data_IF_562453097672
#
_entry.id   IF_562453097672
#
_cell.length_a   1.000
_cell.length_b   1.000
_cell.length_c   1.000
_cell.angle_alpha   90.00
_cell.angle_beta   90.00
_cell.angle_gamma   90.00
#
_symmetry.space_group_name_H-M   'P 1'
#
loop_
_entity.id
_entity.type
_entity.pdbx_description
1 polymer ?
#
# COMPACT_ATOMS: atom_id res chain seq x y z
N UNK A 1 17.11 12.28 -17.56
CA UNK A 1 15.68 10.57 -17.11
C UNK A 1 15.28 11.97 -16.40
N UNK A 2 13.95 12.13 -16.53
CA UNK A 2 13.05 12.64 -15.49
C UNK A 2 12.69 11.71 -14.50
N UNK A 3 13.03 11.83 -13.47
CA UNK A 3 12.90 10.92 -12.20
C UNK A 3 11.20 10.19 -12.49
N UNK A 4 11.28 9.16 -12.08
CA UNK A 4 10.12 8.32 -12.19
C UNK A 4 8.84 8.89 -11.28
N UNK A 5 9.12 9.80 -10.45
CA UNK A 5 8.00 10.36 -9.27
C UNK A 5 8.12 11.72 -9.07
N UNK A 6 7.35 11.98 -8.37
CA UNK A 6 7.55 13.42 -7.91
C UNK A 6 6.80 13.64 -6.49
N UNK A 7 7.43 14.96 -5.98
CA UNK A 7 7.74 15.11 -4.35
C UNK A 7 6.31 15.90 -4.43
N UNK A 8 5.38 15.43 -3.24
CA UNK A 8 4.01 16.10 -2.82
C UNK A 8 3.81 16.52 -1.32
N UNK A 9 3.84 17.45 -0.98
CA UNK A 9 3.68 18.23 0.81
C UNK A 9 2.30 17.68 1.10
N UNK A 10 2.45 16.47 1.88
CA UNK A 10 1.05 16.20 2.59
C UNK A 10 0.50 16.96 3.78
N UNK A 11 1.16 17.92 4.02
CA UNK A 11 0.39 18.77 4.83
C UNK A 11 -0.42 19.67 4.25
N UNK A 12 0.03 20.42 2.67
CA UNK A 12 -0.96 20.92 2.07
C UNK A 12 -2.28 20.23 1.78
N UNK A 13 -2.24 18.69 1.40
CA UNK A 13 -2.80 17.90 1.01
C UNK A 13 -4.45 17.44 2.21
N UNK A 14 -3.96 17.57 3.43
CA UNK A 14 -4.10 17.72 4.61
C UNK A 14 -5.22 18.89 4.96
N UNK A 15 -4.35 19.93 4.84
CA UNK A 15 -4.77 21.39 4.79
C UNK A 15 -5.87 22.08 3.84
N UNK A 16 -5.70 21.17 2.41
CA UNK A 16 -7.29 20.81 1.59
C UNK A 16 -8.12 20.49 1.91
N UNK A 17 -7.61 19.17 2.81
CA UNK A 17 -8.97 18.36 3.37
C UNK A 17 -9.92 19.02 4.02
N UNK A 18 -8.82 19.40 5.12
CA UNK A 18 -9.08 20.26 5.87
C UNK A 18 -10.20 21.10 5.94
N UNK A 19 -10.35 21.76 4.95
CA UNK A 19 -10.94 23.25 4.33
C UNK A 19 -11.74 23.00 3.68
N UNK A 20 -12.19 21.67 3.24
CA UNK A 20 -13.03 21.67 2.39
C UNK A 20 -12.83 21.43 1.05
N UNK A 21 -11.69 21.26 0.36
CA UNK A 21 -11.55 21.13 -1.05
C UNK A 21 -11.74 19.97 -1.66
N UNK A 22 -12.70 20.19 -2.63
CA UNK A 22 -12.81 19.22 -3.38
C UNK A 22 -11.58 17.81 -4.14
N UNK A 23 -11.69 16.82 -4.48
CA UNK A 23 -10.91 15.93 -4.39
C UNK A 23 -10.57 16.01 -6.15
N UNK A 24 -11.06 16.66 -6.92
CA UNK A 24 -10.17 17.39 -7.72
C UNK A 24 -9.38 18.45 -7.58
N UNK A 25 -9.82 19.17 -7.24
CA UNK A 25 -8.36 20.30 -6.70
C UNK A 25 -7.04 19.55 -6.11
N UNK A 26 -8.03 18.38 -5.45
CA UNK A 26 -6.42 17.66 -4.55
C UNK A 26 -5.72 17.17 -5.72
N UNK A 27 -6.40 16.85 -6.81
CA UNK A 27 -5.74 15.85 -8.14
C UNK A 27 -5.30 16.83 -8.80
N UNK A 28 -5.81 17.80 -9.05
CA UNK A 28 -5.06 19.15 -10.02
C UNK A 28 -3.81 19.79 -9.13
N UNK A 29 -3.75 19.75 -7.40
CA UNK A 29 -2.28 19.91 -7.33
C UNK A 29 -1.55 18.79 -7.13
N UNK A 30 -1.77 17.63 -7.24
CA UNK A 30 -0.87 16.17 -7.52
C UNK A 30 -0.11 16.59 -9.04
N UNK A 31 -0.84 16.95 -9.83
CA UNK A 31 -0.81 17.14 -11.56
C UNK A 31 0.48 18.38 -11.56
N UNK A 32 0.35 19.35 -10.56
CA UNK A 32 0.91 20.70 -10.96
C UNK A 32 2.41 19.87 -10.15
N UNK A 33 2.26 19.37 -8.89
CA UNK A 33 3.38 18.75 -8.00
C UNK A 33 4.31 17.98 -8.82
N UNK A 34 3.77 17.47 -9.89
CA UNK A 34 4.58 16.43 -10.52
C UNK A 34 5.37 17.45 -11.78
N UNK A 35 5.11 18.35 -12.44
CA UNK A 35 5.04 19.24 -13.30
C UNK A 35 6.39 20.09 -12.52
N UNK A 36 6.56 20.20 -11.76
CA UNK A 36 7.74 20.57 -10.73
C UNK A 36 9.07 20.44 -11.66
N UNK A 37 9.43 21.82 -11.72
CA UNK A 37 10.97 21.36 -12.26
C UNK A 37 12.12 21.42 -11.21
N UNK A 38 11.91 21.01 -9.88
CA UNK A 38 13.30 21.85 -8.75
C UNK A 38 14.54 21.91 -9.20
N UNK A 39 14.89 22.17 -10.67
CA UNK A 39 16.77 22.62 -10.92
C UNK A 39 16.73 24.07 -11.55
N UNK A 40 15.04 24.89 -11.65
CA UNK A 40 14.94 26.11 -11.95
C UNK A 40 13.84 26.51 -11.28
N UNK A 41 13.64 26.17 -9.51
CA UNK A 41 12.73 26.61 -9.02
C UNK A 41 11.63 25.77 -9.11
N UNK A 42 10.67 25.82 -7.68
CA UNK A 42 9.00 25.34 -7.51
C UNK A 42 8.12 25.90 -8.45
N UNK A 43 8.71 25.53 -9.93
CA UNK A 43 7.81 25.90 -11.73
C UNK A 43 7.00 24.82 -11.96
N UNK A 44 5.83 24.48 -11.99
CA UNK A 44 4.93 23.84 -12.97
C UNK A 44 4.80 24.32 -14.26
N UNK A 45 5.00 23.34 -15.07
CA UNK A 45 4.65 24.22 -16.92
C UNK A 45 3.45 23.35 -16.55
N UNK A 46 2.28 22.69 -16.04
CA UNK A 46 1.49 22.15 -16.34
C UNK A 46 0.05 22.95 -16.01
N UNK A 47 -0.66 23.29 -17.05
CA UNK A 47 -2.09 24.10 -16.85
C UNK A 47 -3.22 23.22 -16.82
N UNK A 48 -4.54 23.93 -17.33
CA UNK A 48 -6.16 23.37 -17.18
C UNK A 48 -5.93 21.99 -18.10
N UNK A 49 -5.21 22.25 -19.33
CA UNK A 49 -5.30 21.44 -20.54
C UNK A 49 -4.28 20.07 -19.88
N UNK A 50 -3.17 19.86 -18.78
CA UNK A 50 -2.55 19.11 -18.69
C UNK A 50 -3.27 18.55 -17.75
N UNK A 51 -3.82 19.01 -16.47
CA UNK A 51 -4.81 18.59 -15.52
C UNK A 51 -6.10 17.89 -16.01
N UNK A 52 -7.04 18.48 -16.96
CA UNK A 52 -7.49 17.79 -17.98
C UNK A 52 -7.22 16.35 -18.54
N UNK A 53 -6.38 16.36 -19.14
CA UNK A 53 -6.34 14.90 -19.88
C UNK A 53 -5.51 14.13 -19.01
N UNK A 54 -4.58 14.44 -17.49
CA UNK A 54 -4.50 13.54 -16.94
C UNK A 54 -5.25 12.76 -15.74
N UNK A 55 -6.40 13.60 -15.51
CA UNK A 55 -7.50 13.43 -14.64
C UNK A 55 -8.64 12.76 -15.18
N UNK A 56 -9.15 13.01 -16.83
CA UNK A 56 -10.27 12.54 -17.23
C UNK A 56 -11.11 14.00 -17.33
N UNK A 57 -10.89 15.10 -16.31
CA UNK A 57 -11.85 16.27 -16.47
C UNK A 57 -11.85 16.93 -17.50
N UNK A 58 -13.51 17.64 -17.42
CA UNK A 58 -13.15 19.00 -18.58
C UNK A 58 -12.30 19.68 -18.30
N UNK A 59 -12.19 20.34 -19.38
CA UNK A 59 -11.39 21.83 -19.81
C UNK A 59 -11.55 22.56 -18.25
N UNK A 60 -12.99 22.91 -18.46
CA UNK A 60 -13.26 24.07 -17.44
C UNK A 60 -13.50 23.83 -15.78
N UNK A 61 -14.06 21.74 -15.27
CA UNK A 61 -13.38 21.63 -14.15
C UNK A 61 -11.97 21.78 -13.86
N UNK A 62 -11.11 21.82 -14.83
CA UNK A 62 -9.33 21.91 -14.76
C UNK A 62 -9.12 23.00 -14.56
N UNK A 63 -9.88 23.92 -15.31
CA UNK A 63 -9.54 25.80 -14.99
C UNK A 63 -9.88 25.89 -13.68
N UNK A 64 -11.16 25.43 -13.17
CA UNK A 64 -11.99 25.89 -11.84
C UNK A 64 -10.92 25.00 -10.69
N UNK A 65 -10.70 24.34 -10.64
CA UNK A 65 -9.89 23.10 -9.83
C UNK A 65 -8.65 24.18 -9.41
N UNK A 66 -7.66 24.49 -10.60
CA UNK A 66 -6.67 25.61 -10.74
C UNK A 66 -6.79 26.76 -9.56
N UNK A 67 -7.97 27.46 -10.40
CA UNK A 67 -8.44 28.58 -9.43
C UNK A 67 -8.67 28.60 -8.19
N UNK A 68 -9.19 27.50 -7.38
CA UNK A 68 -9.38 27.26 -6.21
C UNK A 68 -8.46 27.18 -5.62
N UNK A 69 -6.95 26.61 -6.25
CA UNK A 69 -5.98 26.10 -5.85
C UNK A 69 -4.89 27.41 -5.61
N UNK A 70 -5.05 28.75 -6.49
CA UNK A 70 -4.56 29.65 -6.79
C UNK A 70 -5.28 30.93 -5.79
N UNK A 71 -6.64 31.14 -5.57
CA UNK A 71 -7.48 31.49 -4.46
C UNK A 71 -6.95 31.33 -2.87
N UNK A 72 -6.22 30.14 -2.88
CA UNK A 72 -6.28 29.69 -1.77
C UNK A 72 -4.80 29.85 -1.65
N UNK A 73 -3.65 30.54 -2.17
CA UNK A 73 -2.22 30.62 -2.24
C UNK A 73 -1.34 29.48 -1.97
N UNK A 74 -2.19 28.57 -2.71
CA UNK A 74 -1.36 27.43 -2.70
C UNK A 74 -0.48 26.99 -4.02
N UNK A 75 -1.13 27.60 -4.86
CA UNK A 75 -0.11 28.30 -6.39
C UNK A 75 -0.33 29.47 -6.55
N UNK A 76 0.77 30.00 -7.33
CA UNK A 76 1.00 31.08 -7.76
C UNK A 76 1.57 31.54 -9.31
N UNK A 77 0.37 31.89 -10.00
CA UNK A 77 0.99 32.09 -11.46
C UNK A 77 1.93 32.95 -11.73
N UNK A 78 2.69 32.81 -12.65
CA UNK A 78 3.84 33.08 -13.21
C UNK A 78 4.18 33.59 -14.51
N UNK A 79 2.97 33.01 -14.98
CA UNK A 79 3.01 32.52 -16.64
C UNK A 79 3.14 34.04 -17.39
N UNK A 80 3.79 34.04 -18.43
CA UNK A 80 4.48 35.02 -18.83
C UNK A 80 3.34 35.59 -20.33
N UNK A 81 2.62 34.78 -20.19
CA UNK A 81 1.21 34.99 -21.49
C UNK A 81 0.31 33.37 -21.02
N UNK A 82 -0.75 33.42 -21.68
CA UNK A 82 -1.55 32.29 -21.09
C UNK A 82 -1.60 31.24 -21.91
N UNK A 83 -0.66 30.91 -22.81
CA UNK A 83 -0.36 30.02 -23.71
C UNK A 83 1.31 28.96 -22.95
N UNK A 84 1.52 29.57 -21.90
CA UNK A 84 2.63 28.85 -21.37
C UNK A 84 2.74 28.99 -20.06
N UNK A 85 1.25 28.49 -19.53
CA UNK A 85 1.59 28.17 -18.09
C UNK A 85 2.66 27.69 -17.06
N UNK A 86 2.69 28.84 -16.34
CA UNK A 86 4.14 29.10 -15.42
C UNK A 86 3.05 29.06 -13.61
N UNK A 87 3.30 27.83 -12.96
CA UNK A 87 2.63 28.31 -11.50
C UNK A 87 3.96 27.62 -10.50
N UNK A 88 4.07 28.66 -9.83
CA UNK A 88 5.28 28.54 -8.66
C UNK A 88 4.28 27.84 -7.71
N UNK A 89 4.99 26.51 -7.16
CA UNK A 89 4.53 26.19 -5.67
C UNK A 89 5.22 25.97 -4.90
N UNK A 90 4.72 25.97 -3.06
CA UNK A 90 5.91 25.60 -2.02
C UNK A 90 6.79 24.71 -2.13
N UNK A 91 7.96 24.99 -2.00
CA UNK A 91 9.28 23.98 -1.66
C UNK A 91 8.54 22.73 -0.53
N UNK A 92 8.24 21.23 -0.61
CA UNK A 92 7.42 20.62 0.31
C UNK A 92 8.95 20.80 1.23
N UNK A 93 8.11 20.96 2.74
CA UNK A 93 8.75 20.58 3.80
C UNK A 93 9.08 19.28 4.31
N UNK A 94 8.53 18.74 4.30
CA UNK A 94 8.17 16.66 4.28
C UNK A 94 8.21 16.31 3.11
N UNK A 95 8.55 16.24 1.91
CA UNK A 95 7.84 15.42 0.72
C UNK A 95 7.72 14.12 0.76
N UNK A 96 6.69 13.71 0.39
CA UNK A 96 6.54 12.33 -0.13
C UNK A 96 6.56 11.65 -1.52
N UNK A 97 7.37 10.86 -1.77
CA UNK A 97 7.30 10.67 -3.25
C UNK A 97 6.59 9.72 -3.54
N UNK A 98 5.56 10.47 -4.59
CA UNK A 98 4.85 9.48 -5.59
C UNK A 98 5.36 8.90 -6.81
N UNK A 99 4.88 8.07 -7.47
CA UNK A 99 5.11 7.64 -8.67
C UNK A 99 4.54 8.45 -9.95
N UNK A 100 5.33 8.74 -10.64
CA UNK A 100 4.74 9.15 -11.99
C UNK A 100 3.86 8.94 -12.84
N UNK A 101 3.22 7.25 -12.47
CA UNK A 101 2.37 6.61 -13.34
C UNK A 101 1.23 6.57 -12.60
N UNK A 102 1.10 7.10 -11.54
CA UNK A 102 -0.55 7.38 -10.86
C UNK A 102 -1.02 8.63 -11.32
N UNK A 103 -0.30 9.17 -12.37
CA UNK A 103 -0.73 10.74 -12.73
C UNK A 103 -1.00 10.28 -14.70
N UNK A 104 0.53 9.85 -15.00
CA UNK A 104 0.65 9.42 -16.55
C UNK A 104 -0.09 8.14 -17.12
N UNK A 105 -0.30 6.95 -16.01
CA UNK A 105 -0.71 5.65 -16.24
C UNK A 105 0.40 4.85 -16.53
N UNK A 106 0.33 3.29 -16.74
CA UNK A 106 1.21 2.77 -17.71
C UNK A 106 0.39 2.48 -18.78
N UNK A 107 1.82 2.45 -19.79
CA UNK A 107 1.32 2.68 -21.72
C UNK A 107 0.38 3.30 -21.89
N UNK A 108 -0.82 2.46 -22.75
CA UNK A 108 -1.87 3.41 -22.83
C UNK A 108 -3.19 3.63 -22.31
N UNK A 109 -2.81 2.98 -20.79
CA UNK A 109 -4.01 2.98 -19.89
C UNK A 109 -4.64 3.90 -18.81
N UNK A 110 -5.70 4.17 -18.60
CA UNK A 110 -6.04 5.08 -17.87
C UNK A 110 -5.37 5.75 -16.43
N UNK A 111 -5.06 6.79 -16.23
CA UNK A 111 -4.21 7.24 -15.20
C UNK A 111 -4.98 6.44 -13.82
N UNK A 112 -4.12 5.68 -12.99
CA UNK A 112 -5.03 5.52 -11.62
C UNK A 112 -5.28 6.65 -11.02
N UNK A 113 -5.10 7.65 -10.44
CA UNK A 113 -5.84 8.89 -10.14
C UNK A 113 -7.34 9.45 -10.67
N UNK A 114 -7.11 9.09 -12.24
CA UNK A 114 -8.04 9.63 -12.67
C UNK A 114 -9.35 8.33 -12.32
N UNK A 115 -9.12 7.24 -12.20
CA UNK A 115 -10.01 6.04 -12.03
C UNK A 115 -10.89 6.69 -10.87
N UNK A 116 -9.64 7.17 -9.64
CA UNK A 116 -10.51 7.30 -8.23
C UNK A 116 -11.39 8.37 -8.61
N UNK A 117 -10.73 9.46 -9.49
CA UNK A 117 -11.66 10.45 -9.55
C UNK A 117 -12.82 10.60 -10.07
N UNK A 118 -13.32 9.89 -11.29
CA UNK A 118 -13.93 9.54 -12.24
C UNK A 118 -15.31 8.48 -11.77
N UNK A 119 -14.58 7.22 -11.07
CA UNK A 119 -15.11 6.38 -10.59
C UNK A 119 -15.37 6.08 -9.23
N UNK A 120 -15.50 7.03 -7.92
CA UNK A 120 -15.65 7.39 -6.85
C UNK A 120 -17.51 6.80 -6.54
N UNK A 121 -17.91 5.89 -5.93
CA UNK A 121 -18.99 5.27 -5.64
C UNK A 121 -19.51 6.72 -5.04
N UNK A 122 -21.12 6.64 -4.99
CA UNK A 122 -21.69 7.54 -3.70
C UNK A 122 -20.78 7.32 -2.70
N UNK A 123 -20.62 8.34 -1.76
CA UNK A 123 -20.09 7.70 0.24
C UNK A 123 -21.67 7.55 0.55
N UNK A 124 -21.60 6.50 1.71
CA UNK A 124 -22.41 6.91 2.87
C UNK A 124 -22.41 7.84 3.23
N UNK A 125 -21.53 8.43 3.47
CA UNK A 125 -21.78 10.29 4.80
C UNK A 125 -21.12 10.87 3.42
N UNK A 126 -21.53 12.16 3.80
CA UNK A 126 -20.55 13.76 2.76
C UNK A 126 -20.90 13.62 1.10
N UNK A 127 -20.40 14.26 0.65
CA UNK A 127 -20.19 14.13 -0.90
C UNK A 127 -19.28 13.57 -1.87
N UNK A 128 -19.59 13.50 -2.60
CA UNK A 128 -18.67 12.51 -3.50
C UNK A 128 -17.21 12.98 -3.71
N UNK A 129 -17.54 14.40 -3.57
CA UNK A 129 -16.06 15.56 -3.80
C UNK A 129 -15.21 15.10 -2.19
N UNK A 130 -16.00 15.40 -1.39
CA UNK A 130 -15.30 15.31 0.03
C UNK A 130 -15.01 13.43 0.18
N UNK A 131 -15.65 12.67 -0.40
CA UNK A 131 -14.95 11.22 -0.49
C UNK A 131 -13.93 11.16 -1.46
N UNK A 132 -13.46 11.92 -2.35
CA UNK A 132 -12.49 11.63 -3.33
C UNK A 132 -11.49 12.64 -2.65
N UNK A 133 -11.51 13.59 -2.23
CA UNK A 133 -10.72 13.94 -1.35
C UNK A 133 -9.90 13.48 -0.03
N UNK A 134 -10.64 12.71 0.46
CA UNK A 134 -10.56 11.45 1.31
C UNK A 134 -9.58 10.62 0.94
N UNK A 135 -10.23 9.36 -0.26
CA UNK A 135 -9.30 8.58 -0.68
C UNK A 135 -7.80 9.26 -1.60
N UNK A 136 -7.84 10.59 -1.58
CA UNK A 136 -6.49 11.00 -2.11
C UNK A 136 -5.29 11.47 -0.84
N UNK A 137 -6.27 12.16 0.06
CA UNK A 137 -5.24 12.13 1.24
C UNK A 137 -4.88 10.52 1.83
N UNK A 138 -6.02 10.05 1.65
CA UNK A 138 -5.65 8.55 2.41
C UNK A 138 -4.74 7.87 1.22
N UNK A 139 -4.48 8.31 0.29
CA UNK A 139 -3.04 7.48 -0.48
C UNK A 139 -2.08 7.82 -0.54
N UNK A 140 -1.79 9.58 -0.02
CA UNK A 140 -0.74 10.29 -0.05
C UNK A 140 -0.01 9.61 1.43
N UNK A 141 -1.12 9.45 2.41
CA UNK A 141 -0.88 9.00 3.77
C UNK A 141 -0.44 7.57 3.79
N UNK A 142 -0.52 6.82 2.68
CA UNK A 142 -0.11 5.23 2.68
C UNK A 142 0.88 4.83 2.15
N UNK A 143 1.39 6.43 1.16
CA UNK A 143 3.03 6.54 0.81
C UNK A 143 4.14 7.14 1.72
N UNK A 144 3.46 7.91 2.86
CA UNK A 144 4.31 8.67 3.67
C UNK A 144 4.83 6.92 5.09
N UNK A 145 3.33 6.27 5.05
CA UNK A 145 3.72 5.30 5.28
C UNK A 145 4.74 4.05 5.31
N UNK A 146 4.87 4.08 3.86
CA UNK A 146 5.19 2.98 3.05
C UNK A 146 6.80 3.00 3.34
N UNK A 147 7.68 1.91 4.21
CA UNK A 147 8.86 1.21 4.51
C UNK A 147 8.74 0.14 3.70
N UNK A 148 9.73 -0.26 2.60
CA UNK A 148 9.74 -1.39 2.19
C UNK A 148 11.03 -1.68 2.39
N UNK A 149 11.43 -1.31 3.11
CA UNK A 149 12.83 -1.84 3.51
C UNK A 149 12.77 -2.58 5.09
N UNK A 150 12.22 -2.05 6.27
CA UNK A 150 12.38 -1.97 7.17
C UNK A 150 10.84 -3.22 7.39
N UNK A 151 9.74 -2.67 6.59
CA UNK A 151 8.63 -2.86 7.12
C UNK A 151 7.78 -3.85 5.39
N UNK A 152 8.02 -4.20 4.79
CA UNK A 152 8.28 -4.95 3.26
C UNK A 152 6.78 -3.95 2.68
N UNK A 153 6.23 -2.68 2.98
CA UNK A 153 5.30 -2.23 2.69
C UNK A 153 4.83 -1.30 3.93
N UNK A 154 3.27 -1.20 3.44
CA UNK A 154 2.95 -0.27 4.88
C UNK A 154 3.36 -0.61 6.30
N UNK A 155 4.15 0.28 6.66
CA UNK A 155 4.45 0.21 8.45
C UNK A 155 3.35 0.11 9.49
N UNK A 156 3.12 -1.32 9.83
CA UNK A 156 2.02 -1.58 10.75
C UNK A 156 1.98 -1.06 12.08
N UNK A 157 3.29 -0.28 12.25
CA UNK A 157 3.40 0.56 13.11
C UNK A 157 2.60 1.60 13.77
N UNK A 158 2.34 1.95 12.06
CA UNK A 158 1.76 3.44 12.41
C UNK A 158 0.78 3.55 11.72
N UNK A 159 0.00 2.71 10.29
CA UNK A 159 -0.88 2.34 9.80
C UNK A 159 -2.35 1.48 10.12
N UNK A 160 -2.55 0.53 9.05
CA UNK A 160 -3.47 -0.29 9.31
C UNK A 160 -2.34 -1.45 9.12
N UNK A 161 -3.29 -2.52 9.87
CA UNK A 161 -2.64 -4.01 9.88
C UNK A 161 -3.72 -5.31 10.22
N UNK A 162 -3.81 -6.22 9.89
CA UNK A 162 -4.23 -7.63 9.92
C UNK A 162 -3.61 -8.53 10.64
N UNK A 163 -4.35 -8.95 11.87
CA UNK A 163 -3.94 -9.60 12.89
C UNK A 163 -4.31 -11.27 12.75
N UNK A 164 -2.77 -11.71 13.06
CA UNK A 164 -3.05 -13.11 12.24
C UNK A 164 -2.89 -13.90 13.53
N UNK A 165 -3.78 -14.61 14.00
CA UNK A 165 -3.53 -15.44 15.16
C UNK A 165 -3.28 -17.50 14.95
N UNK A 166 -2.96 -17.99 16.01
CA UNK A 166 -2.56 -19.36 16.19
C UNK A 166 -3.89 -19.88 15.77
N UNK A 167 -4.04 -20.56 15.08
CA UNK A 167 -5.22 -21.88 15.25
C UNK A 167 -5.32 -23.02 14.79
N UNK A 168 -6.03 -23.85 15.43
CA UNK A 168 -5.69 -25.18 15.84
C UNK A 168 -5.70 -25.86 13.90
N UNK A 169 -4.88 -27.00 14.53
CA UNK A 169 -4.72 -27.71 13.44
C UNK A 169 -5.58 -28.50 13.12
N UNK A 170 -5.18 -29.83 12.38
CA UNK A 170 -6.14 -31.03 12.01
C UNK A 170 -6.10 -31.96 13.06
N UNK A 171 -4.47 -31.84 13.82
CA UNK A 171 -4.35 -32.51 15.17
C UNK A 171 -4.78 -32.29 16.41
N UNK A 172 -5.24 -30.81 16.40
CA UNK A 172 -6.01 -30.12 17.40
C UNK A 172 -4.25 -29.29 18.09
N UNK A 173 -3.34 -29.21 17.64
CA UNK A 173 -2.39 -27.69 18.03
C UNK A 173 -2.42 -27.05 17.21
N UNK A 174 -1.94 -26.01 17.53
CA UNK A 174 -1.86 -24.51 17.19
C UNK A 174 0.06 -23.96 16.82
N UNK A 175 0.63 -24.47 17.17
CA UNK A 175 2.20 -24.23 17.36
C UNK A 175 2.94 -26.46 17.08
N UNK A 176 3.62 -26.05 16.07
CA UNK A 176 4.16 -27.50 15.98
C UNK A 176 5.57 -27.68 16.12
N UNK A 177 6.49 -28.42 17.00
CA UNK A 177 7.83 -28.16 16.58
C UNK A 177 8.73 -29.17 15.35
N UNK A 178 9.02 -28.72 14.11
CA UNK A 178 9.29 -29.55 13.42
C UNK A 178 10.47 -30.49 13.55
N UNK A 179 10.42 -31.34 13.91
CA UNK A 179 10.84 -32.72 14.30
C UNK A 179 12.14 -33.08 12.92
N UNK A 180 13.48 -32.96 14.33
CA UNK A 180 15.01 -32.54 14.12
C UNK A 180 15.25 -31.27 13.82
N UNK A 181 14.48 -30.69 14.12
CA UNK A 181 14.87 -29.07 13.78
C UNK A 181 14.46 -28.28 15.16
N UNK A 182 15.09 -27.28 15.17
CA UNK A 182 14.41 -25.71 16.35
C UNK A 182 13.73 -25.09 15.29
N UNK A 183 12.95 -25.53 14.54
CA UNK A 183 11.86 -24.52 13.40
C UNK A 183 10.76 -25.04 14.31
N UNK A 184 9.39 -24.15 14.43
CA UNK A 184 8.41 -23.56 14.62
C UNK A 184 7.09 -23.78 13.23
N UNK A 185 6.62 -24.84 12.95
CA UNK A 185 5.57 -24.35 12.50
C UNK A 185 4.51 -24.17 13.42
N UNK A 186 3.86 -22.93 12.70
CA UNK A 186 2.35 -22.45 12.98
C UNK A 186 0.98 -21.97 11.81
N UNK A 187 0.03 -22.63 11.91
CA UNK A 187 -1.09 -22.34 11.59
C UNK A 187 -2.02 -21.00 11.86
N UNK A 188 -2.60 -20.28 10.79
CA UNK A 188 -2.87 -19.05 11.28
C UNK A 188 -4.07 -18.66 10.67
N UNK A 189 -5.23 -18.01 11.46
CA UNK A 189 -6.53 -17.39 10.51
C UNK A 189 -6.60 -16.00 11.07
N UNK A 190 -7.16 -15.53 10.29
CA UNK A 190 -7.16 -13.65 10.78
C UNK A 190 -8.12 -13.15 11.75
N UNK A 191 -7.84 -12.80 12.25
CA UNK A 191 -8.29 -11.97 13.96
C UNK A 191 -9.31 -11.21 13.14
N UNK A 192 -8.88 -10.29 12.51
CA UNK A 192 -9.35 -8.71 12.38
C UNK A 192 -8.66 -7.05 11.98
N UNK A 193 -8.79 -6.52 11.24
CA UNK A 193 -8.26 -5.32 11.03
C UNK A 193 -7.83 -4.48 12.24
N UNK A 194 -6.62 -4.02 12.34
CA UNK A 194 -6.37 -2.90 13.41
C UNK A 194 -6.03 -2.12 13.10
N UNK A 195 -6.45 -0.73 12.78
CA UNK A 195 -6.12 0.46 12.30
C UNK A 195 -5.57 1.81 13.32
N UNK A 196 -4.59 2.16 13.37
CA UNK A 196 -4.13 3.14 14.31
C UNK A 196 -5.10 4.26 14.72
N UNK A 197 -5.09 4.94 15.36
CA UNK A 197 -6.15 6.01 15.89
C UNK A 197 -5.60 7.66 15.41
N UNK A 198 -4.12 7.54 15.10
CA UNK A 198 -3.54 8.89 15.02
C UNK A 198 -3.19 8.33 13.31
N UNK A 199 -3.11 7.79 12.80
CA UNK A 199 -3.39 7.62 10.96
C UNK A 199 -4.67 7.89 10.64
N UNK A 200 -5.93 7.37 11.09
CA UNK A 200 -7.40 7.64 10.92
C UNK A 200 -7.34 9.31 11.62
N UNK A 201 -6.74 9.77 12.24
CA UNK A 201 -7.42 10.86 12.42
C UNK A 201 -6.02 12.34 11.68
N UNK A 202 -5.06 11.79 10.67
CA UNK A 202 -4.42 12.38 9.51
C UNK A 202 -4.84 11.89 9.04
N UNK A 203 -5.39 10.49 8.60
CA UNK A 203 -5.89 10.63 7.01
C UNK A 203 -8.00 11.50 6.96
N UNK A 204 -8.37 11.40 7.96
CA UNK A 204 -9.89 12.18 8.00
C UNK A 204 -9.70 13.60 9.01
N UNK A 205 -8.65 14.26 8.95
CA UNK A 205 -8.77 15.55 10.09
C UNK A 205 -10.05 16.04 10.30
N UNK A 206 -11.08 16.16 9.50
CA UNK A 206 -12.73 16.99 9.23
C UNK A 206 -13.44 15.79 10.10
N UNK A 207 -13.29 14.84 10.38
CA UNK A 207 -13.79 13.73 11.39
C UNK A 207 -14.34 13.80 12.52
N UNK A 208 -15.84 14.26 13.06
CA UNK A 208 -16.13 14.66 14.22
C UNK A 208 -16.15 13.54 15.28
N UNK A 209 -16.67 12.69 15.14
CA UNK A 209 -16.55 11.06 15.74
C UNK A 209 -15.60 10.08 14.99
N UNK A 210 -16.00 9.23 16.06
CA UNK A 210 -14.58 7.34 15.69
C UNK A 210 -15.80 6.73 14.51
N UNK A 211 -16.82 6.82 14.84
CA UNK A 211 -17.65 5.94 13.63
C UNK A 211 -17.64 6.65 12.33
N UNK A 212 -17.64 7.57 12.66
CA UNK A 212 -17.68 9.26 10.94
C UNK A 212 -16.09 8.74 10.48
N UNK A 213 -14.85 8.56 10.98
CA UNK A 213 -13.56 8.01 11.06
C UNK A 213 -13.88 6.98 10.13
N UNK A 214 -14.23 5.67 10.86
CA UNK A 214 -14.52 4.17 9.94
C UNK A 214 -15.02 4.49 8.88
N UNK A 215 -16.00 5.29 9.26
CA UNK A 215 -16.83 5.29 7.35
C UNK A 215 -16.26 5.99 6.63
N UNK A 216 -15.21 6.81 6.99
CA UNK A 216 -14.91 8.11 5.89
C UNK A 216 -13.83 6.77 5.26
N UNK A 217 -12.73 5.97 6.11
CA UNK A 217 -11.93 5.27 5.67
C UNK A 217 -12.44 3.83 4.73
N UNK A 218 -13.88 3.49 5.16
CA UNK A 218 -13.91 2.36 4.75
C UNK A 218 -14.34 2.81 3.30
N UNK A 219 -15.25 4.18 2.62
CA UNK A 219 -15.26 4.61 1.71
C UNK A 219 -14.15 5.00 0.54
N UNK A 220 -13.18 5.09 1.64
CA UNK A 220 -11.87 5.94 1.20
C UNK A 220 -10.91 5.00 0.76
N UNK A 221 -10.92 4.02 1.47
CA UNK A 221 -9.78 2.59 0.86
C UNK A 221 -10.59 1.74 0.27
N UNK A 222 -11.80 1.53 0.03
CA UNK A 222 -12.40 0.59 -0.95
C UNK A 222 -12.30 0.93 -2.67
N UNK A 223 -12.07 2.28 -3.00
CA UNK A 223 -11.46 2.62 -4.41
C UNK A 223 -10.35 2.74 -4.39
N UNK A 224 -9.25 2.53 -3.66
CA UNK A 224 -8.02 2.12 -3.34
C UNK A 224 -7.73 0.25 -4.31
N UNK A 225 -8.24 -0.09 -3.35
CA UNK A 225 -8.44 -1.70 -3.71
C UNK A 225 -8.55 -2.01 -4.62
N UNK A 226 -10.08 -0.96 -5.42
CA UNK A 226 -10.62 -1.98 -6.37
C UNK A 226 -10.00 -1.40 -7.80
N UNK A 227 -9.53 -0.50 -7.89
CA UNK A 227 -8.55 0.01 -8.75
C UNK A 227 -6.87 -0.65 -8.92
N UNK A 228 -6.82 -1.32 -7.41
CA UNK A 228 -5.61 -2.10 -7.93
C UNK A 228 -4.17 -0.71 -7.00
N UNK A 229 -4.19 0.07 -6.70
CA UNK A 229 -3.46 0.61 -6.10
C UNK A 229 -2.55 0.37 -4.78
N UNK A 230 -3.38 -0.34 -4.03
CA UNK A 230 -2.56 -1.16 -2.66
C UNK A 230 -3.24 -2.52 -3.41
N UNK A 231 -2.49 -3.69 -2.56
CA UNK A 231 -3.14 -5.00 -2.22
C UNK A 231 -2.41 -5.60 -1.08
N UNK A 232 -3.32 -6.33 -0.55
CA UNK A 232 -2.77 -7.03 0.95
C UNK A 232 -1.37 -8.12 0.67
N UNK A 233 -0.82 -8.09 1.80
CA UNK A 233 0.51 -9.13 1.86
C UNK A 233 0.51 -9.58 3.24
N UNK A 234 0.76 -10.82 3.50
CA UNK A 234 0.92 -11.62 5.07
C UNK A 234 2.33 -11.34 5.13
N UNK A 235 2.95 -10.94 5.67
CA UNK A 235 4.29 -11.22 6.50
C UNK A 235 4.69 -11.24 7.73
N UNK A 236 5.78 -12.45 8.08
CA UNK A 236 6.46 -12.84 8.99
C UNK A 236 7.07 -12.34 9.85
N UNK A 237 6.96 -11.50 10.99
CA UNK A 237 7.92 -10.69 11.96
C UNK A 237 8.14 -12.07 12.98
N UNK A 238 9.73 -11.19 13.43
CA UNK A 238 10.10 -12.22 14.92
C UNK A 238 9.54 -12.14 15.89
N UNK A 239 8.68 -10.89 16.25
CA UNK A 239 8.16 -10.73 17.21
C UNK A 239 6.65 -9.69 16.82
N UNK A 240 5.60 -9.39 17.96
CA UNK A 240 4.73 -8.07 16.89
C UNK A 240 5.42 -7.34 16.89
N UNK A 241 5.12 -6.59 15.51
CA UNK A 241 5.72 -5.09 15.16
C UNK A 241 4.76 -4.07 15.97
N UNK A 242 3.46 -4.26 16.71
CA UNK A 242 2.54 -3.63 16.79
C UNK A 242 2.90 -3.31 17.99
N UNK A 243 3.62 -3.86 19.19
CA UNK A 243 4.05 -4.34 20.64
C UNK A 243 5.20 -4.00 21.21
N UNK A 244 6.33 -4.36 19.75
CA UNK A 244 8.02 -4.41 20.40
C UNK A 244 8.57 -3.47 18.97
N UNK A 245 9.23 -2.61 19.65
CA UNK A 245 9.74 -1.74 18.33
C UNK A 245 10.69 -2.49 17.49
N UNK A 246 11.79 -3.31 18.46
CA UNK A 246 12.78 -4.06 18.01
C UNK A 246 12.36 -5.18 16.99
N UNK A 247 10.97 -5.36 16.49
CA UNK A 247 10.64 -6.41 15.98
C UNK A 247 11.05 -6.31 14.45
N UNK A 248 11.46 -7.01 13.83
CA UNK A 248 12.18 -6.96 12.26
C UNK A 248 11.49 -8.14 11.64
N UNK A 249 11.49 -7.67 10.30
CA UNK A 249 10.42 -8.86 9.01
C UNK A 249 11.04 -9.93 8.94
N UNK A 250 10.64 -11.07 8.87
CA UNK A 250 11.55 -11.87 8.89
C UNK A 250 11.59 -12.67 7.31
N UNK A 251 10.26 -12.47 6.57
CA UNK A 251 9.63 -12.30 5.26
C UNK A 251 8.46 -12.70 4.79
N UNK A 252 8.14 -12.22 3.45
CA UNK A 252 6.53 -12.03 2.83
C UNK A 252 6.29 -13.81 2.47
N UNK A 253 5.21 -13.84 3.68
CA UNK A 253 4.43 -15.20 3.53
C UNK A 253 3.71 -15.25 2.33
N UNK A 254 2.98 -14.09 2.19
CA UNK A 254 1.75 -14.44 0.74
C UNK A 254 1.74 -12.81 0.53
N UNK A 255 1.01 -12.99 -0.37
CA UNK A 255 1.01 -11.66 -1.56
C UNK A 255 -0.17 -12.26 -2.11
N UNK A 256 -1.43 -10.89 -1.80
CA UNK A 256 -2.54 -11.23 -1.97
C UNK A 256 -3.55 -10.37 -3.34
N UNK A 257 -2.34 -10.48 -4.32
CA UNK A 257 -2.63 -10.16 -5.64
C UNK A 257 -2.09 -10.85 -6.76
N UNK A 258 -2.91 -11.17 -7.47
CA UNK A 258 -2.64 -12.33 -9.45
C UNK A 258 -1.49 -11.42 -9.48
N UNK A 259 -1.69 -10.10 -9.88
CA UNK A 259 -0.45 -9.95 -10.76
C UNK A 259 0.77 -9.29 -10.23
N UNK A 260 0.73 -9.27 -9.03
CA UNK A 260 2.19 -8.53 -8.23
C UNK A 260 2.99 -9.84 -7.77
N UNK A 261 1.93 -11.10 -7.66
CA UNK A 261 2.41 -12.67 -6.97
C UNK A 261 3.13 -13.53 -8.20
N UNK A 262 3.31 -12.52 -9.42
CA UNK A 262 4.26 -12.73 -10.42
C UNK A 262 5.67 -12.41 -10.75
N UNK A 263 5.50 -11.45 -10.05
CA UNK A 263 6.96 -10.58 -9.73
C UNK A 263 7.65 -10.42 -8.51
N UNK A 264 6.60 -10.23 -7.72
CA UNK A 264 7.19 -10.32 -5.88
C UNK A 264 7.87 -11.40 -5.22
N UNK A 265 8.49 -11.97 -4.24
CA UNK A 265 8.75 -12.78 -3.55
C UNK A 265 7.97 -12.73 -2.65
N UNK A 266 7.69 -14.07 -1.78
CA UNK A 266 6.87 -15.05 -1.37
C UNK A 266 7.03 -16.13 -0.86
N UNK A 267 6.99 -17.20 0.36
CA UNK A 267 7.15 -18.16 0.87
C UNK A 267 6.16 -19.36 0.91
N UNK A 268 4.68 -18.93 0.37
CA UNK A 268 3.84 -19.56 0.76
C UNK A 268 4.14 -21.10 0.47
N UNK A 269 4.67 -21.34 -1.11
CA UNK A 269 4.80 -22.48 -2.02
C UNK A 269 6.12 -23.12 -1.31
N UNK A 270 7.17 -22.71 -0.81
CA UNK A 270 8.60 -23.09 -0.06
C UNK A 270 7.88 -23.92 1.79
N UNK A 271 7.28 -22.96 2.17
CA UNK A 271 6.84 -23.65 3.30
C UNK A 271 6.01 -24.68 3.36
N UNK A 272 4.73 -24.69 2.31
CA UNK A 272 4.09 -25.89 2.19
C UNK A 272 5.14 -27.26 1.67
N UNK A 273 6.10 -26.71 0.79
CA UNK A 273 6.69 -27.85 0.11
C UNK A 273 8.19 -28.30 1.19
N UNK A 274 8.42 -27.89 2.17
CA UNK A 274 9.42 -28.13 3.34
C UNK A 274 8.36 -28.76 4.33
N UNK A 275 7.09 -28.27 4.82
CA UNK A 275 6.11 -29.30 5.28
C UNK A 275 6.27 -30.79 5.13
N UNK A 276 5.80 -30.84 3.77
CA UNK A 276 5.52 -32.38 3.06
C UNK A 276 6.64 -33.02 3.25
N UNK A 277 7.83 -32.47 2.48
CA UNK A 277 9.20 -32.81 3.03
C UNK A 277 9.65 -33.43 4.32
N UNK A 278 9.10 -32.97 5.31
CA UNK A 278 9.56 -33.24 6.91
C UNK A 278 8.73 -33.99 7.33
N UNK A 279 7.46 -34.72 6.51
CA UNK A 279 6.36 -35.46 6.90
C UNK A 279 5.52 -34.70 7.88
N UNK A 280 5.28 -33.48 7.88
CA UNK A 280 5.25 -32.72 9.72
C UNK A 280 3.35 -32.59 8.93
N UNK A 281 2.99 -32.76 7.74
CA UNK A 281 1.45 -32.70 7.21
C UNK A 281 1.38 -34.30 6.51
N UNK A 282 0.06 -34.76 7.78
CA UNK A 282 -0.36 -36.29 7.21
C UNK A 282 -0.87 -35.78 5.51
N UNK A 283 -0.73 -36.68 4.85
CA UNK A 283 -0.85 -36.45 3.02
C UNK A 283 -2.33 -36.67 2.67
N UNK A 284 -3.14 -36.83 4.23
CA UNK A 284 -4.87 -36.70 3.78
C UNK A 284 -5.28 -35.41 4.26
N UNK A 285 -4.44 -34.00 4.55
CA UNK A 285 -5.10 -32.85 4.71
C UNK A 285 -5.18 -32.04 3.78
N UNK A 286 -5.78 -30.58 3.50
CA UNK A 286 -6.50 -29.97 2.92
C UNK A 286 -5.51 -29.77 1.47
N UNK A 287 -4.19 -29.51 1.67
CA UNK A 287 -2.95 -29.57 0.81
C UNK A 287 -2.56 -30.11 0.18
N UNK A 288 -2.92 -31.93 -0.26
CA UNK A 288 -2.25 -32.70 -0.41
C UNK A 288 -2.30 -33.86 -1.62
N UNK A 289 -2.96 -32.82 -3.00
CA UNK A 289 -2.84 -33.69 -3.48
C UNK A 289 -1.88 -33.40 -5.15
N UNK A 290 -1.83 -33.97 -5.72
CA UNK A 290 -0.35 -34.40 -5.97
C UNK A 290 -0.11 -33.02 -7.24
N UNK A 291 -1.57 -32.45 -8.28
CA UNK A 291 -1.42 -31.23 -9.06
C UNK A 291 -1.45 -29.93 -8.31
N UNK A 292 -0.01 -29.95 -8.05
CA UNK A 292 0.20 -28.30 -7.31
C UNK A 292 -0.35 -26.73 -8.57
N UNK A 293 -2.01 -27.44 -9.36
CA UNK A 293 -2.24 -25.87 -9.34
C UNK A 293 -2.81 -25.12 -8.60
N UNK A 294 -2.92 -23.25 -9.36
CA UNK A 294 -3.26 -22.36 -8.47
C UNK A 294 -4.41 -22.80 -7.16
N UNK A 295 -5.09 -23.86 -7.37
CA UNK A 295 -6.06 -24.27 -6.76
C UNK A 295 -5.99 -25.12 -5.23
N UNK A 296 -4.56 -25.41 -4.91
CA UNK A 296 -4.34 -25.62 -3.42
C UNK A 296 -4.41 -24.49 -2.25
N UNK A 297 -3.48 -23.40 -2.66
CA UNK A 297 -3.40 -22.47 -2.10
C UNK A 297 -4.50 -21.04 -2.38
N UNK A 298 -5.63 -21.45 -3.40
CA UNK A 298 -6.65 -20.46 -3.51
C UNK A 298 -7.57 -21.57 -2.64
N UNK A 299 -8.10 -22.84 -2.31
CA UNK A 299 -8.52 -22.85 -0.90
C UNK A 299 -7.68 -22.71 0.68
N UNK A 300 -6.78 -22.39 0.73
CA UNK A 300 -6.83 -22.14 2.14
C UNK A 300 -6.48 -20.40 2.12
N UNK A 301 -6.59 -19.85 0.59
CA UNK A 301 -6.91 -18.10 0.77
C UNK A 301 -8.61 -18.08 0.51
N UNK A 302 -8.93 -19.40 0.17
CA UNK A 302 -10.84 -19.12 0.57
C UNK A 302 -11.46 -19.22 1.95
N UNK A 303 -10.52 -20.09 2.31
CA UNK A 303 -10.79 -20.24 3.88
C UNK A 303 -9.98 -19.57 4.85
N UNK A 304 -8.94 -18.36 4.23
CA UNK A 304 -8.14 -17.41 5.23
C UNK A 304 -7.47 -18.07 6.03
N UNK A 305 -6.73 -19.33 5.88
CA UNK A 305 -5.78 -20.40 6.94
C UNK A 305 -4.58 -20.34 5.89
N UNK A 306 -3.45 -19.81 6.53
CA UNK A 306 -2.11 -19.59 6.46
C UNK A 306 -1.71 -20.97 7.15
N UNK A 307 -0.01 -20.97 6.66
CA UNK A 307 0.99 -21.31 7.65
C UNK A 307 2.04 -21.00 7.33
N UNK A 308 3.29 -20.84 8.39
CA UNK A 308 4.50 -20.11 8.29
C UNK A 308 5.25 -21.20 9.25
N UNK A 309 6.82 -21.14 8.99
CA UNK A 309 7.82 -21.51 9.62
C UNK A 309 8.97 -20.59 10.13
N UNK A 310 9.29 -20.41 11.62
CA UNK A 310 9.55 -19.78 12.34
C UNK A 310 10.97 -20.26 13.07
N UNK A 311 12.02 -19.51 12.86
CA UNK A 311 12.89 -20.45 14.32
C UNK A 311 13.16 -19.90 15.75
N UNK A 312 11.63 -18.74 15.85
CA UNK A 312 11.62 -18.19 17.24
C UNK A 312 9.75 -18.62 17.17
N UNK A 313 9.59 -19.05 18.62
CA UNK A 313 8.57 -19.41 18.67
C UNK A 313 7.26 -18.21 18.62
N UNK A 314 7.68 -17.14 19.35
CA UNK A 314 7.48 -15.81 19.63
C UNK A 314 6.76 -14.93 18.09
N UNK A 315 7.18 -15.76 16.66
CA UNK A 315 7.66 -15.08 15.77
C UNK A 315 5.81 -15.02 15.34
N UNK A 316 5.19 -13.92 14.69
CA UNK A 316 3.90 -13.66 14.41
C UNK A 316 3.51 -13.06 13.19
N UNK A 317 2.94 -13.72 12.66
CA UNK A 317 1.95 -13.26 11.21
C UNK A 317 1.30 -12.06 11.17
N UNK A 318 1.59 -10.93 10.55
CA UNK A 318 0.94 -9.60 10.50
C UNK A 318 0.37 -9.52 8.91
N UNK A 319 -0.89 -9.04 8.32
CA UNK A 319 -1.30 -8.44 7.28
C UNK A 319 -1.12 -6.86 7.31
N UNK A 320 -0.46 -6.86 6.01
CA UNK A 320 -0.16 -5.14 5.28
C UNK A 320 -0.48 -4.88 4.41
N UNK A 321 -0.80 -3.81 4.11
CA UNK A 321 -0.70 -3.42 3.03
C UNK A 321 0.50 -2.75 1.88
N UNK A 322 0.81 -2.66 0.35
CA UNK A 322 1.59 -3.05 -0.34
C UNK A 322 0.83 -1.55 -1.50
N UNK A 323 1.39 -0.76 -1.47
CA UNK A 323 1.31 -0.05 -2.44
C UNK A 323 2.03 -0.30 -4.02
N UNK A 324 1.05 -0.68 -5.19
CA UNK A 324 1.37 -1.63 -6.31
C UNK A 324 2.42 -0.77 -7.09
N UNK A 325 2.11 0.89 -7.29
CA UNK A 325 3.58 1.84 -7.81
C UNK A 325 4.01 2.35 -6.83
N UNK A 326 5.47 2.14 -7.09
CA UNK A 326 6.54 2.69 -6.19
C UNK A 326 7.02 3.75 -7.13
N UNK A 327 7.46 4.83 -6.10
CA UNK A 327 8.23 6.06 -7.24
C UNK A 327 9.58 5.61 -7.00
N UNK A 328 10.05 5.69 -7.53
CA UNK A 328 12.06 5.12 -8.02
C UNK A 328 13.01 6.19 -7.60
N UNK A 329 12.56 6.03 -6.27
CA UNK A 329 13.93 6.52 -5.28
C UNK A 329 14.88 5.45 -5.08
N UNK A 330 15.61 6.23 -4.17
CA UNK A 330 17.20 5.04 -4.03
C UNK A 330 16.41 4.26 -3.06
N UNK A 331 15.74 5.11 -2.03
CA UNK A 331 14.87 3.88 -0.92
C UNK A 331 14.54 2.65 -1.18
N UNK A 332 13.27 3.32 -1.72
CA UNK A 332 12.40 2.16 -2.31
C UNK A 332 13.19 0.28 -3.26
N UNK A 333 14.20 0.98 -4.03
CA UNK A 333 15.23 0.27 -4.60
C UNK A 333 16.38 -0.34 -4.09
N UNK A 334 16.66 -0.18 -2.81
CA UNK A 334 17.13 -0.59 -1.46
C UNK A 334 16.19 -1.49 -0.84
N UNK A 335 15.28 -0.78 -0.42
CA UNK A 335 13.73 -1.72 0.34
C UNK A 335 13.58 -3.00 -0.49
N UNK A 336 13.47 -2.77 -1.58
CA UNK A 336 12.96 -3.87 -2.78
C UNK A 336 14.16 -5.21 -2.64
N UNK A 337 15.35 -4.24 -2.79
CA UNK A 337 16.32 -5.93 -2.68
C UNK A 337 16.82 -6.44 -1.63
N UNK A 338 16.55 -5.66 -0.21
CA UNK A 338 16.40 -6.51 0.98
C UNK A 338 15.06 -7.20 0.98
N UNK A 339 14.05 -7.41 0.60
CA UNK A 339 12.89 -7.92 0.72
C UNK A 339 13.05 -9.24 -0.24
N UNK A 340 13.91 -8.59 -1.28
CA UNK A 340 14.45 -10.45 -2.55
C UNK A 340 14.93 -11.39 -1.44
N UNK A 341 16.31 -10.59 -0.55
CA UNK A 341 17.25 -10.85 0.12
C UNK A 341 16.38 -11.37 1.21
N UNK A 342 15.91 -11.06 2.00
CA UNK A 342 14.90 -11.88 3.38
C UNK A 342 14.48 -13.08 2.71
N UNK A 343 13.74 -13.23 1.65
CA UNK A 343 12.73 -14.31 1.02
C UNK A 343 14.09 -15.22 0.44
N UNK A 344 14.78 -14.83 0.20
CA UNK A 344 15.91 -16.30 -0.69
C UNK A 344 16.85 -16.52 0.68
N UNK A 345 16.88 -16.01 1.99
CA UNK A 345 17.50 -16.53 2.74
C UNK A 345 16.47 -17.59 3.28
N UNK A 346 15.50 -17.35 3.75
CA UNK A 346 14.47 -18.09 4.28
C UNK A 346 14.29 -19.55 3.25
N UNK A 347 14.29 -19.11 1.75
CA UNK A 347 13.90 -19.97 0.74
C UNK A 347 15.45 -21.26 1.26
N UNK A 348 16.23 -20.70 1.23
CA UNK A 348 17.14 -21.52 1.69
C UNK A 348 17.04 -22.04 3.03
N UNK A 349 16.86 -21.70 4.26
CA UNK A 349 16.38 -22.26 5.03
C UNK A 349 15.76 -23.34 4.87
N UNK A 350 14.37 -23.23 4.14
CA UNK A 350 13.29 -24.52 3.87
C UNK A 350 13.57 -25.34 2.96
N UNK A 351 14.48 -24.90 2.05
CA UNK A 351 15.00 -25.88 1.07
C UNK A 351 16.30 -27.27 2.04
N UNK A 352 16.85 -26.62 3.26
CA UNK A 352 17.33 -27.82 3.82
C UNK A 352 16.68 -28.61 4.77
N UNK A 353 15.55 -28.12 5.35
CA UNK A 353 14.94 -28.89 6.29
C UNK A 353 14.57 -30.15 5.53
N UNK A 354 14.63 -31.39 6.50
CA UNK A 354 14.83 -32.43 5.77
C UNK A 354 15.19 -33.68 4.80
N UNK A 355 16.88 -32.98 5.43
CA UNK A 355 18.02 -33.11 4.25
C UNK A 355 19.39 -34.21 5.77
N UNK A 356 18.77 -34.04 6.36
CA UNK A 356 19.39 -35.15 7.54
C UNK A 356 18.95 -36.02 7.75
#
# INVERSE_FOLDING_TARGET
MRAGFFALDVAVVEFMAEYGFGGDAIAAFMVISRGVNSRFGWYSSHGARSVSQRLGLTYRAAEKALGVLEEAGLITDESDSPQKPRWCISQPEQPVYMPNTLLDGVGHGEPPIARIINRMPAPILGSRSAAKADALLLLARLYQADDMAECGGIDPRVATSTIWKPTENAIGEQVMQLEGTNGWVVEIAPEGDVTKRRFLDQAFPNAETDDERKQRFATAIAPLEREGLIYRTIQVWNSDPVRYGDAELDYCLWVADRHARKTEPFLAYEIHNAMNRTQTIDAYAEFARDDFDDAVVRRGIDQHRFRFVSARREAVAVGTWRLRFRAATRDNAIGWQKEVERNNLWKEVLSNLGRQ
#
